data_IF_049707192067
#
_entry.id   IF_049707192067
#
_cell.length_a   1.000
_cell.length_b   1.000
_cell.length_c   1.000
_cell.angle_alpha   90.00
_cell.angle_beta   90.00
_cell.angle_gamma   90.00
#
_symmetry.space_group_name_H-M   'P 1'
#
loop_
_entity.id
_entity.type
_entity.pdbx_description
1 polymer ?
#
# COMPACT_ATOMS: atom_id res chain seq x y z
N UNK A 1 0.32 -10.67 -25.81
CA UNK A 1 0.68 -11.32 -24.31
C UNK A 1 1.33 -10.68 -23.91
N UNK A 2 0.63 -10.47 -22.50
CA UNK A 2 0.81 -10.29 -20.82
C UNK A 2 1.32 -11.37 -20.23
N UNK A 3 2.75 -10.43 -19.69
CA UNK A 3 3.51 -11.43 -19.09
C UNK A 3 3.05 -11.80 -17.83
N UNK A 4 2.34 -12.54 -16.91
CA UNK A 4 1.44 -12.94 -15.76
C UNK A 4 3.50 -13.23 -14.60
N UNK A 5 3.58 -11.61 -14.00
CA UNK A 5 4.73 -12.18 -12.69
C UNK A 5 4.23 -13.11 -12.16
N UNK A 6 4.72 -14.25 -11.58
CA UNK A 6 4.50 -15.54 -10.88
C UNK A 6 5.15 -14.95 -9.70
N UNK A 7 4.59 -14.40 -8.63
CA UNK A 7 4.67 -14.07 -7.08
C UNK A 7 5.08 -15.93 -6.77
N UNK A 8 6.05 -15.92 -6.16
CA UNK A 8 6.21 -17.02 -5.37
C UNK A 8 5.67 -16.64 -3.85
N UNK A 9 4.88 -16.90 -3.44
CA UNK A 9 4.39 -17.71 -2.32
C UNK A 9 3.47 -18.97 -2.50
N UNK A 10 3.24 -19.74 -1.95
CA UNK A 10 2.31 -21.37 -2.12
C UNK A 10 2.46 -21.38 -0.63
N UNK A 11 1.05 -20.55 -0.37
CA UNK A 11 0.26 -21.22 0.77
C UNK A 11 -1.05 -20.49 0.67
N UNK A 12 -2.43 -21.27 0.60
CA UNK A 12 -3.73 -20.73 0.25
C UNK A 12 -4.19 -19.37 -0.03
N UNK A 13 -4.36 -18.68 -1.24
CA UNK A 13 -5.01 -17.42 -1.00
C UNK A 13 -5.98 -17.50 -0.17
N UNK A 14 -6.27 -16.74 1.00
CA UNK A 14 -7.17 -16.23 1.30
C UNK A 14 -7.34 -14.70 1.27
N UNK A 15 -8.69 -13.81 0.72
CA UNK A 15 -8.90 -12.64 0.59
C UNK A 15 -8.38 -11.77 0.78
N UNK A 16 -8.86 -11.67 2.59
CA UNK A 16 -7.76 -10.68 3.49
C UNK A 16 -6.47 -10.64 2.83
N UNK A 17 -5.61 -11.63 2.83
CA UNK A 17 -4.28 -11.50 2.31
C UNK A 17 -4.47 -10.69 0.79
N UNK A 18 -4.98 -10.97 -0.05
CA UNK A 18 -4.89 -10.64 -1.49
C UNK A 18 -4.91 -9.05 -1.11
N UNK A 19 -6.22 -8.52 -0.34
CA UNK A 19 -6.08 -7.38 -0.64
C UNK A 19 -5.26 -6.65 0.51
N UNK A 20 -4.35 -6.92 1.68
CA UNK A 20 -3.39 -6.32 2.20
C UNK A 20 -2.21 -6.25 1.08
N UNK A 21 -1.92 -7.26 0.29
CA UNK A 21 -0.82 -7.04 -0.86
C UNK A 21 -0.99 -6.41 -1.87
N UNK A 22 -2.40 -6.20 -2.34
CA UNK A 22 -2.72 -5.31 -3.14
C UNK A 22 -2.33 -3.70 -2.09
N UNK A 23 -2.51 -3.32 -1.13
CA UNK A 23 -2.50 -2.02 -0.34
C UNK A 23 -1.34 -2.13 0.08
N UNK A 24 -0.16 -2.65 0.01
CA UNK A 24 0.75 -2.80 0.62
C UNK A 24 1.49 -2.60 -0.89
N UNK A 25 1.16 -2.63 -2.10
CA UNK A 25 1.90 -3.10 -3.48
C UNK A 25 1.87 -1.22 -3.86
N UNK A 26 0.24 -1.21 -3.63
CA UNK A 26 -0.09 0.21 -3.92
C UNK A 26 0.82 1.09 -2.95
N UNK A 27 0.65 1.26 -1.57
CA UNK A 27 1.54 2.01 -0.87
C UNK A 27 3.14 2.38 -1.14
N UNK A 28 3.34 1.25 -1.35
CA UNK A 28 5.26 1.08 -2.23
C UNK A 28 5.14 1.97 -3.40
N UNK A 29 4.14 1.89 -4.02
CA UNK A 29 4.30 2.53 -5.57
C UNK A 29 4.10 4.24 -4.85
N UNK A 30 3.06 4.56 -4.44
CA UNK A 30 2.79 5.78 -3.98
C UNK A 30 4.03 6.74 -3.78
N UNK A 31 4.87 5.68 -2.61
CA UNK A 31 5.99 6.36 -1.76
C UNK A 31 7.13 6.41 -2.48
N UNK A 32 7.32 5.39 -3.45
CA UNK A 32 8.95 5.18 -4.28
C UNK A 32 8.98 5.45 -5.99
N UNK A 33 7.68 5.33 -6.38
CA UNK A 33 7.06 5.51 -7.66
C UNK A 33 6.34 6.73 -8.05
N UNK A 34 5.44 6.63 -8.03
CA UNK A 34 4.15 8.49 -7.93
C UNK A 34 2.93 7.49 -7.56
N UNK A 35 1.83 8.43 -7.50
CA UNK A 35 0.33 8.14 -6.86
C UNK A 35 0.00 7.88 -8.18
N UNK A 36 -0.14 8.44 -9.55
CA UNK A 36 -0.63 7.64 -10.67
C UNK A 36 0.08 6.53 -11.48
N UNK A 37 0.82 6.13 -11.00
CA UNK A 37 1.05 4.51 -11.29
C UNK A 37 0.64 3.69 -9.88
N UNK A 38 0.58 3.83 -8.94
CA UNK A 38 -0.27 3.16 -7.72
C UNK A 38 -1.70 3.52 -8.86
N UNK A 39 -2.22 4.18 -8.86
CA UNK A 39 -3.81 3.83 -9.29
C UNK A 39 -4.12 3.43 -10.40
N UNK A 40 -3.03 3.22 -11.48
CA UNK A 40 -3.17 2.79 -12.93
C UNK A 40 -3.01 0.74 -12.30
N UNK A 41 -2.07 0.52 -11.83
CA UNK A 41 -2.30 -0.33 -10.98
C UNK A 41 -3.44 -1.52 -10.25
N UNK A 42 -3.72 -0.26 -8.82
CA UNK A 42 -5.19 -0.26 -8.21
C UNK A 42 -6.80 -0.87 -9.55
N UNK A 43 -6.77 0.38 -10.40
CA UNK A 43 -7.33 0.15 -11.51
C UNK A 43 -7.69 -1.19 -12.19
N UNK A 44 -6.32 -1.62 -12.66
CA UNK A 44 -6.05 -2.97 -13.13
C UNK A 44 -6.53 -4.08 -12.22
N UNK A 45 -5.96 -4.15 -11.06
CA UNK A 45 -6.17 -5.24 -10.04
C UNK A 45 -7.96 -5.23 -9.46
N UNK A 46 -8.49 -4.33 -9.88
CA UNK A 46 -10.23 -3.90 -9.67
C UNK A 46 -10.57 -4.63 -10.80
N UNK A 47 -10.44 -4.88 -11.94
CA UNK A 47 -10.70 -5.53 -13.20
C UNK A 47 -11.05 -6.85 -12.83
N UNK A 48 -10.07 -7.64 -11.92
CA UNK A 48 -10.43 -8.97 -11.10
C UNK A 48 -11.19 -9.31 -9.97
N UNK A 49 -10.86 -8.22 -9.07
CA UNK A 49 -11.44 -8.76 -7.91
C UNK A 49 -12.07 -7.31 -7.24
N UNK A 50 -13.41 -7.57 -7.36
CA UNK A 50 -14.55 -6.33 -6.22
C UNK A 50 -13.86 -6.17 -5.17
N UNK A 51 -13.72 -4.88 -4.70
CA UNK A 51 -13.13 -4.46 -3.29
C UNK A 51 -13.57 -3.23 -2.64
N UNK A 52 -14.67 -2.89 -1.59
CA UNK A 52 -14.79 -1.96 -1.08
C UNK A 52 -14.28 -0.79 -1.01
N UNK A 53 -14.53 0.35 -0.99
CA UNK A 53 -13.75 1.75 -0.90
C UNK A 53 -13.18 1.41 0.41
N UNK A 54 -14.10 1.25 1.59
CA UNK A 54 -13.89 1.31 2.58
C UNK A 54 -12.83 0.29 3.15
N UNK A 55 -12.77 -0.95 2.80
CA UNK A 55 -11.99 -2.09 2.97
C UNK A 55 -10.51 -1.59 2.17
N UNK A 56 -10.36 -1.21 1.43
CA UNK A 56 -9.44 -0.73 0.53
C UNK A 56 -8.57 0.85 1.87
N UNK A 57 -9.31 1.35 1.95
CA UNK A 57 -8.77 2.87 3.33
C UNK A 57 -8.18 1.46 4.31
N UNK A 58 -8.98 0.61 4.56
CA UNK A 58 -8.95 -0.01 6.08
C UNK A 58 -7.03 -0.87 5.86
N UNK A 59 -6.78 -1.84 4.45
CA UNK A 59 -6.04 -2.11 4.21
C UNK A 59 -4.69 -1.33 3.73
N UNK A 60 -4.82 0.12 3.01
CA UNK A 60 -4.17 1.23 3.49
C UNK A 60 -3.49 1.60 4.55
N UNK A 61 -4.23 1.33 5.72
CA UNK A 61 -3.74 2.14 6.62
C UNK A 61 -3.49 1.05 7.48
N UNK A 62 -3.17 -0.45 7.52
CA UNK A 62 -2.38 -1.83 7.60
C UNK A 62 -1.01 -1.30 7.01
N UNK A 63 -0.76 -1.63 5.90
CA UNK A 63 -0.07 -0.93 5.01
C UNK A 63 1.25 0.22 5.54
N UNK A 64 0.56 1.02 5.44
CA UNK A 64 0.76 2.63 6.31
C UNK A 64 1.37 2.36 7.87
N UNK A 65 1.05 1.46 8.72
CA UNK A 65 1.29 1.44 10.16
C UNK A 65 2.80 0.33 9.74
N UNK A 66 2.51 -0.61 8.80
CA UNK A 66 4.10 -1.56 8.81
C UNK A 66 4.79 -0.73 8.20
N UNK A 67 4.89 -0.20 6.98
CA UNK A 67 6.07 0.82 6.83
C UNK A 67 6.18 1.80 7.58
N UNK A 68 5.60 2.72 8.66
CA UNK A 68 6.32 3.35 9.84
C UNK A 68 6.64 2.42 10.87
N UNK A 69 6.36 1.36 10.97
CA UNK A 69 7.12 0.43 11.56
C UNK A 69 8.41 -0.20 11.42
N UNK A 70 8.60 -0.65 9.86
CA UNK A 70 10.02 -0.79 9.47
C UNK A 70 10.48 0.55 9.91
N UNK A 71 10.40 1.60 8.93
CA UNK A 71 11.31 2.74 8.63
C UNK A 71 11.95 3.30 10.54
N UNK A 72 10.91 2.44 11.74
CA UNK A 72 12.06 2.97 12.93
C UNK A 72 12.46 1.55 13.51
N UNK A 73 12.37 0.66 13.15
CA UNK A 73 12.91 -1.00 13.59
C UNK A 73 13.78 -1.28 12.64
N UNK A 74 14.35 -1.51 11.64
CA UNK A 74 15.27 -1.82 10.24
C UNK A 74 15.97 -0.14 9.58
N UNK A 75 14.92 0.77 9.33
CA UNK A 75 15.32 2.11 8.84
C UNK A 75 14.55 1.74 6.78
N UNK A 76 14.08 2.11 6.32
CA UNK A 76 13.53 1.65 5.02
C UNK A 76 14.55 2.96 4.08
N UNK A 77 14.43 2.70 2.87
CA UNK A 77 15.16 3.88 1.62
C UNK A 77 14.63 5.06 2.28
N UNK A 78 14.84 6.36 1.94
CA UNK A 78 14.34 7.31 2.23
C UNK A 78 15.08 8.43 1.25
N UNK A 79 14.34 9.07 0.18
CA UNK A 79 14.34 10.03 -0.66
C UNK A 79 13.90 11.49 0.28
N UNK A 80 13.86 12.81 -0.67
CA UNK A 80 13.78 13.88 -0.39
C UNK A 80 12.35 13.98 0.31
N UNK A 81 12.10 13.43 -0.78
CA UNK A 81 10.24 13.39 -0.76
C UNK A 81 9.64 12.47 -0.46
N UNK A 82 10.26 11.62 0.59
CA UNK A 82 9.27 10.27 0.85
C UNK A 82 9.14 10.67 2.00
N UNK A 83 8.96 10.90 3.29
CA UNK A 83 8.16 11.45 4.27
C UNK A 83 7.16 12.71 4.17
N UNK A 84 7.62 13.48 3.11
CA UNK A 84 6.28 14.11 2.46
C UNK A 84 5.07 13.45 1.95
N UNK A 85 5.83 12.76 0.92
CA UNK A 85 4.54 11.16 0.61
C UNK A 85 3.53 10.40 1.75
N UNK A 86 4.59 10.26 2.44
CA UNK A 86 4.23 9.22 3.54
C UNK A 86 3.08 10.43 4.67
N UNK A 87 3.14 11.33 5.19
CA UNK A 87 2.43 12.00 5.89
C UNK A 87 1.03 12.34 5.09
N UNK A 88 1.17 12.92 3.52
CA UNK A 88 0.11 13.10 2.45
C UNK A 88 -0.99 11.93 2.65
N UNK A 89 -0.04 10.72 2.50
CA UNK A 89 -1.15 9.11 3.28
C UNK A 89 -1.74 9.25 4.32
N UNK A 90 -1.28 9.08 5.19
CA UNK A 90 -1.34 9.39 6.43
C UNK A 90 -2.47 10.34 6.65
N UNK A 91 -2.31 11.65 6.26
CA UNK A 91 -3.11 12.44 6.58
C UNK A 91 -4.44 12.23 5.64
N UNK A 92 -4.69 11.49 4.27
CA UNK A 92 -6.01 11.22 3.37
C UNK A 92 -6.43 10.19 3.98
N UNK A 93 -6.01 9.00 4.90
CA UNK A 93 -6.67 7.98 4.87
C UNK A 93 -6.88 7.88 6.52
N UNK A 94 -8.58 8.01 6.35
CA UNK A 94 -9.57 8.10 7.56
C UNK A 94 -9.70 7.58 9.08
N UNK A 95 -8.71 6.38 9.00
CA UNK A 95 -8.19 5.32 9.50
C UNK A 95 -7.34 5.79 10.68
N UNK A 96 -6.17 6.56 9.98
CA UNK A 96 -5.09 7.24 10.48
C UNK A 96 -4.93 8.63 11.55
N UNK A 97 -4.13 8.59 12.17
CA UNK A 97 -3.86 9.91 13.18
C UNK A 97 -2.37 10.21 12.98
N UNK A 98 -2.38 11.17 12.39
CA UNK A 98 -0.82 12.14 11.76
C UNK A 98 -0.23 12.37 13.21
N UNK A 99 -1.16 13.15 13.96
CA UNK A 99 -0.15 13.59 15.34
C UNK A 99 0.19 11.77 16.63
N UNK A 100 -0.49 11.12 16.18
CA UNK A 100 0.03 9.45 16.97
C UNK A 100 1.28 8.76 16.34
N UNK A 101 1.16 9.11 14.81
CA UNK A 101 2.13 8.42 14.29
C UNK A 101 3.52 9.19 13.67
N UNK A 102 3.47 10.36 13.44
CA UNK A 102 4.54 11.15 12.75
C UNK A 102 5.24 11.91 13.50
#
# INVERSE_FOLDING_TARGET
MGTSINVVNSIQANNGRIKYDLSWTCLLLRIYVSESKSLTFLYKYQEEISIATVELEIFEALACLRWLLLDRVAGVPKHADTMKRVRKIVRDNRFLNERALL
#
